data_IF_607273605698
#
_entry.id   IF_607273605698
#
_cell.length_a   1.000
_cell.length_b   1.000
_cell.length_c   1.000
_cell.angle_alpha   90.00
_cell.angle_beta   90.00
_cell.angle_gamma   90.00
#
_symmetry.space_group_name_H-M   'P 1'
#
loop_
_entity.id
_entity.type
_entity.pdbx_description
1 polymer ?
#
# COMPACT_ATOMS: atom_id res chain seq x y z
N UNK A 1 0.17 -20.66 4.08
CA UNK A 1 -0.08 -21.27 5.31
C UNK A 1 -1.45 -21.29 5.53
N UNK A 2 -1.46 -21.81 6.54
CA UNK A 2 -3.32 -21.55 6.88
C UNK A 2 -3.42 -20.52 8.36
N UNK A 3 -3.69 -19.85 8.22
CA UNK A 3 -4.26 -18.96 9.10
C UNK A 3 -4.92 -19.78 10.71
N UNK A 4 -3.91 -19.70 11.39
CA UNK A 4 -4.68 -20.37 13.28
C UNK A 4 -4.70 -19.43 14.19
N UNK A 5 -4.62 -18.18 13.89
CA UNK A 5 -4.82 -16.94 14.88
C UNK A 5 -4.78 -15.66 14.01
N UNK A 6 -5.87 -14.76 14.58
CA UNK A 6 -6.02 -13.48 13.82
C UNK A 6 -5.85 -12.63 15.08
N UNK A 7 -5.12 -11.87 14.81
CA UNK A 7 -4.86 -10.71 15.89
C UNK A 7 -6.03 -9.13 15.39
N UNK A 8 -7.58 -9.31 15.74
CA UNK A 8 -8.28 -8.03 15.80
C UNK A 8 -8.11 -6.73 16.05
N UNK A 9 -7.21 -6.66 16.87
CA UNK A 9 -6.72 -5.00 17.46
C UNK A 9 -6.16 -4.56 16.56
N UNK A 10 -4.96 -5.20 15.61
CA UNK A 10 -4.50 -4.64 14.38
C UNK A 10 -5.34 -4.62 13.24
N UNK A 11 -6.24 -5.24 13.27
CA UNK A 11 -7.20 -5.15 11.89
C UNK A 11 -8.74 -4.00 12.26
N UNK A 12 -9.09 -3.44 13.44
CA UNK A 12 -9.31 -2.50 14.15
C UNK A 12 -8.84 -1.20 13.99
N UNK A 13 -7.29 -1.02 14.43
CA UNK A 13 -6.84 -0.21 14.29
C UNK A 13 -6.21 0.08 12.45
N UNK A 14 -6.27 -0.64 11.83
CA UNK A 14 -6.08 -0.97 10.29
C UNK A 14 -7.44 -0.03 9.61
N UNK A 15 -8.56 -0.46 10.31
CA UNK A 15 -9.82 0.27 9.79
C UNK A 15 -10.23 1.44 10.38
N UNK A 16 -9.76 1.80 11.28
CA UNK A 16 -9.84 3.40 11.94
C UNK A 16 -8.87 4.14 10.79
N UNK A 17 -8.10 3.46 10.93
CA UNK A 17 -6.90 4.45 9.66
C UNK A 17 -7.34 5.13 8.58
N UNK A 18 -8.01 3.35 7.87
CA UNK A 18 -8.69 4.01 6.85
C UNK A 18 -9.20 4.42 6.37
N UNK A 19 -10.54 4.66 7.66
CA UNK A 19 -11.81 4.98 7.57
C UNK A 19 -11.36 7.14 7.23
N UNK A 20 -9.98 7.49 7.66
CA UNK A 20 -9.90 8.63 7.54
C UNK A 20 -8.42 8.78 6.23
N UNK A 21 -8.20 8.31 5.44
CA UNK A 21 -7.63 8.10 4.45
C UNK A 21 -8.90 8.79 3.23
N UNK A 22 -8.21 9.75 2.14
CA UNK A 22 -8.48 10.53 1.04
C UNK A 22 -9.39 8.78 0.21
N UNK A 23 -8.48 8.08 -0.10
CA UNK A 23 -8.98 6.98 -0.84
C UNK A 23 -9.14 5.68 -0.04
N UNK A 24 -10.42 5.27 0.08
CA UNK A 24 -10.85 4.18 0.87
C UNK A 24 -10.81 2.62 0.61
N UNK A 25 -11.25 2.60 -0.80
CA UNK A 25 -10.83 1.54 -1.55
C UNK A 25 -9.73 1.63 -2.59
N UNK A 26 -9.23 0.29 -1.85
CA UNK A 26 -7.49 -0.18 -2.69
C UNK A 26 -7.64 -1.29 -2.41
N UNK A 27 -6.57 -1.96 -3.20
CA UNK A 27 -5.80 -3.27 -2.82
C UNK A 27 -3.69 -3.53 -2.50
N UNK A 28 -4.12 -4.23 -1.15
CA UNK A 28 -2.73 -4.17 -1.16
C UNK A 28 -2.01 -5.85 -1.16
N UNK A 29 -0.98 -5.57 -1.87
CA UNK A 29 -0.05 -6.72 -1.54
C UNK A 29 1.42 -6.66 -0.63
N UNK A 30 1.84 -7.37 0.15
CA UNK A 30 2.55 -7.59 0.91
C UNK A 30 3.61 -8.35 0.34
N UNK A 31 4.76 -8.42 -0.45
CA UNK A 31 5.70 -8.65 -0.57
C UNK A 31 7.08 -9.05 0.37
N UNK A 32 7.04 -10.22 0.28
CA UNK A 32 7.85 -10.36 1.93
C UNK A 32 9.41 -11.11 1.51
N UNK A 33 9.71 -11.11 0.15
CA UNK A 33 10.84 -11.48 -0.09
C UNK A 33 12.03 -9.87 -0.26
N UNK A 34 11.18 -8.44 -1.47
CA UNK A 34 11.52 -7.52 -1.45
C UNK A 34 11.45 -6.40 -0.36
N UNK A 35 10.40 -7.04 0.72
CA UNK A 35 9.90 -6.20 1.94
C UNK A 35 9.42 -5.15 1.64
N UNK A 36 8.52 -5.11 0.93
CA UNK A 36 7.50 -4.11 -0.11
C UNK A 36 6.36 -4.07 -0.21
N UNK A 37 5.19 -3.22 0.41
CA UNK A 37 4.23 -2.87 0.35
C UNK A 37 3.74 -2.39 -0.60
N UNK A 38 2.91 -2.71 -1.56
CA UNK A 38 2.13 -2.06 -2.46
C UNK A 38 0.89 -2.17 -2.52
N UNK A 39 0.58 -0.98 -2.90
CA UNK A 39 -1.15 -0.10 -2.50
C UNK A 39 -1.55 0.71 -3.76
N UNK A 40 -2.44 -0.28 -4.37
CA UNK A 40 -3.25 -0.19 -5.84
C UNK A 40 -4.50 0.65 -5.27
N UNK A 41 -4.68 1.79 -6.14
CA UNK A 41 -5.71 2.13 -6.51
C UNK A 41 -7.18 2.05 -6.97
N UNK A 42 -6.69 0.94 -8.19
CA UNK A 42 -7.53 0.88 -8.79
C UNK A 42 -7.45 -1.32 -9.16
N UNK A 43 -8.32 -1.54 -9.43
CA UNK A 43 -8.49 -3.11 -9.76
C UNK A 43 -9.23 -3.19 -11.32
N UNK A 44 -8.61 -3.50 -12.01
CA UNK A 44 -7.04 -3.99 -12.03
C UNK A 44 -6.00 -3.09 -11.84
N UNK A 45 -4.74 -3.04 -11.28
CA UNK A 45 -3.54 -1.96 -11.04
C UNK A 45 -3.34 -1.47 -12.43
N UNK A 46 -3.55 -0.45 -12.22
CA UNK A 46 -2.73 0.30 -13.76
C UNK A 46 -1.21 0.52 -13.76
N UNK A 47 -1.04 0.51 -14.73
CA UNK A 47 0.57 0.56 -15.11
C UNK A 47 0.76 2.42 -14.60
N UNK A 48 2.02 2.30 -14.66
CA UNK A 48 2.17 3.79 -13.89
C UNK A 48 3.55 4.10 -15.46
N UNK A 49 3.05 5.54 -15.62
CA UNK A 49 3.69 5.90 -16.32
C UNK A 49 5.02 7.01 -15.98
N UNK A 50 5.32 7.80 -14.55
CA UNK A 50 5.99 7.75 -14.14
C UNK A 50 5.96 7.84 -12.80
N UNK A 51 6.76 7.88 -11.89
CA UNK A 51 7.09 8.02 -10.23
C UNK A 51 8.17 8.43 -10.08
N UNK A 52 8.03 8.83 -8.32
CA UNK A 52 8.46 9.95 -7.64
C UNK A 52 8.79 8.45 -6.38
N UNK A 53 10.16 9.09 -5.85
CA UNK A 53 10.75 8.85 -4.74
C UNK A 53 10.70 9.45 -3.90
N UNK A 54 10.33 9.39 -2.66
CA UNK A 54 10.29 10.48 -1.46
C UNK A 54 11.26 10.03 -0.17
N UNK A 55 11.76 10.51 0.79
CA UNK A 55 12.63 10.36 1.89
C UNK A 55 12.81 9.41 2.63
N UNK A 56 11.23 9.29 2.62
CA UNK A 56 10.45 8.29 3.24
C UNK A 56 10.49 6.87 2.95
N UNK A 57 11.07 6.58 1.82
CA UNK A 57 11.34 4.78 1.29
C UNK A 57 9.91 4.87 0.42
N UNK A 58 9.24 5.87 -0.29
CA UNK A 58 7.96 5.84 -0.77
C UNK A 58 7.77 6.03 -1.85
N UNK A 59 7.88 5.40 -2.75
CA UNK A 59 7.18 5.25 -4.32
C UNK A 59 5.78 5.79 -4.75
N UNK A 60 5.97 7.13 -4.96
CA UNK A 60 4.33 7.36 -5.57
C UNK A 60 4.20 7.28 -7.00
N UNK A 61 3.37 6.58 -7.66
CA UNK A 61 2.93 6.06 -8.50
C UNK A 61 2.24 6.71 -9.57
N UNK A 62 2.43 7.12 -10.67
CA UNK A 62 1.43 8.32 -11.42
C UNK A 62 1.40 7.49 -13.16
N UNK A 63 -0.13 8.03 -13.39
CA UNK A 63 -0.69 7.45 -14.60
C UNK A 63 -1.27 9.24 -15.02
N UNK A 64 -0.31 9.54 -15.79
CA UNK A 64 -0.29 11.25 -15.95
C UNK A 64 -0.40 12.25 -14.97
N UNK A 65 -1.36 12.99 -14.79
CA UNK A 65 -1.90 13.58 -13.29
C UNK A 65 -2.32 12.99 -12.11
N UNK A 66 -2.82 11.93 -12.48
CA UNK A 66 -3.12 10.83 -11.23
C UNK A 66 -2.01 9.95 -10.86
N UNK A 67 -2.11 9.70 -9.04
CA UNK A 67 -1.76 8.86 -8.20
C UNK A 67 -2.62 7.81 -8.33
N UNK A 68 -1.96 6.89 -8.92
CA UNK A 68 -2.52 5.21 -9.26
C UNK A 68 -2.13 4.32 -7.82
N UNK A 69 -0.92 4.81 -7.11
CA UNK A 69 -1.00 3.65 -5.68
C UNK A 69 0.21 4.14 -5.45
N UNK A 70 0.73 3.16 -4.39
CA UNK A 70 2.08 3.79 -3.48
C UNK A 70 2.85 2.14 -3.82
N UNK A 71 4.10 2.14 -3.56
CA UNK A 71 5.41 1.02 -3.22
C UNK A 71 6.07 1.66 -1.65
N UNK A 72 5.64 1.30 -0.47
CA UNK A 72 6.21 1.31 0.39
C UNK A 72 7.74 0.16 0.67
N UNK A 73 8.53 1.15 0.71
CA UNK A 73 9.86 -0.32 0.55
C UNK A 73 10.18 -0.05 1.99
N UNK A 74 11.21 -0.93 2.18
CA UNK A 74 11.92 -1.54 3.46
C UNK A 74 10.79 -1.60 4.89
N UNK A 75 9.35 -1.55 4.60
CA UNK A 75 8.52 -1.97 5.43
C UNK A 75 8.73 -2.15 7.25
N UNK A 76 9.72 -3.64 6.70
CA UNK A 76 10.27 -4.36 8.36
C UNK A 76 11.16 -3.28 9.25
N UNK A 77 11.96 -1.81 8.53
CA UNK A 77 12.74 -0.57 9.07
C UNK A 77 11.72 0.51 9.82
N UNK A 78 10.50 0.65 8.87
CA UNK A 78 9.24 1.70 9.27
C UNK A 78 8.72 1.31 10.90
#
# INVERSE_FOLDING_TARGET
MAITSINLQSYLSLAKTIKNLPKQDFWTAYDAEADILYINFHQPALSADDSELTDDDIIIRYQGDEIIGLSILNVRKQ
#
